data_IF_888748014463
#
_entry.id   IF_888748014463
#
_cell.length_a   1.000
_cell.length_b   1.000
_cell.length_c   1.000
_cell.angle_alpha   90.00
_cell.angle_beta   90.00
_cell.angle_gamma   90.00
#
_symmetry.space_group_name_H-M   'P 1'
#
loop_
_entity.id
_entity.type
_entity.pdbx_description
1 polymer ?
2 polymer ?
3 non-polymer ?
4 water ?
#
# COMPACT_ATOMS: atom_id res chain seq x y z
N UNK A 2 28.65 -6.97 -17.56
CA UNK A 2 27.63 -8.06 -17.55
C UNK A 2 26.23 -7.46 -17.82
N UNK A 3 25.67 -6.72 -16.86
CA UNK A 3 24.29 -6.15 -16.90
C UNK A 3 24.34 -4.65 -17.22
N UNK A 4 23.35 -4.15 -17.97
CA UNK A 4 23.18 -2.71 -18.28
C UNK A 4 22.82 -1.96 -17.00
N UNK A 5 23.59 -0.92 -16.64
CA UNK A 5 23.38 -0.17 -15.38
C UNK A 5 23.50 1.35 -15.59
N UNK A 6 23.64 1.82 -16.83
CA UNK A 6 23.75 3.27 -17.16
C UNK A 6 22.34 3.82 -17.40
N UNK A 7 21.45 3.63 -16.41
CA UNK A 7 20.06 4.14 -16.40
C UNK A 7 19.70 4.67 -15.00
N UNK A 8 18.60 5.41 -14.91
CA UNK A 8 18.08 5.99 -13.65
C UNK A 8 16.55 5.94 -13.64
N UNK A 9 15.98 5.79 -12.45
CA UNK A 9 14.54 5.54 -12.23
C UNK A 9 13.88 6.86 -11.81
N UNK A 10 12.77 7.19 -12.44
CA UNK A 10 11.90 8.32 -12.09
C UNK A 10 10.44 7.88 -12.25
N UNK A 11 9.51 8.55 -11.56
CA UNK A 11 8.07 8.41 -11.82
C UNK A 11 7.79 8.93 -13.23
N UNK A 12 6.86 8.28 -13.93
CA UNK A 12 6.37 8.70 -15.27
C UNK A 12 6.04 10.20 -15.20
N UNK A 13 6.59 10.97 -16.13
CA UNK A 13 6.49 12.44 -16.21
C UNK A 13 6.24 12.92 -17.63
N UNK A 14 6.05 14.22 -17.81
CA UNK A 14 5.57 14.85 -19.07
C UNK A 14 6.67 14.80 -20.14
N UNK A 15 7.94 14.82 -19.75
CA UNK A 15 9.11 14.95 -20.66
C UNK A 15 9.54 13.60 -21.24
N UNK A 16 8.99 12.49 -20.74
CA UNK A 16 9.44 11.12 -21.09
C UNK A 16 8.83 10.69 -22.42
N UNK A 17 9.65 10.15 -23.31
CA UNK A 17 9.26 9.79 -24.70
C UNK A 17 8.52 8.46 -24.66
N UNK A 18 7.20 8.53 -24.55
CA UNK A 18 6.28 7.39 -24.42
C UNK A 18 6.08 6.72 -25.79
N UNK A 19 6.21 7.48 -26.87
CA UNK A 19 5.84 7.02 -28.24
C UNK A 19 6.95 6.16 -28.85
N UNK A 20 8.21 6.36 -28.44
CA UNK A 20 9.36 5.59 -28.99
C UNK A 20 9.47 4.22 -28.33
N UNK A 21 8.79 4.01 -27.20
CA UNK A 21 8.89 2.76 -26.42
C UNK A 21 8.17 1.64 -27.18
N UNK A 22 8.90 0.55 -27.44
CA UNK A 22 8.35 -0.71 -27.99
C UNK A 22 9.02 -1.88 -27.25
N UNK A 23 8.23 -2.63 -26.47
CA UNK A 23 8.67 -3.85 -25.73
C UNK A 23 8.27 -5.10 -26.50
N UNK A 24 7.59 -4.94 -27.65
CA UNK A 24 7.10 -6.02 -28.52
C UNK A 24 5.65 -6.40 -28.22
N UNK A 25 5.02 -5.77 -27.22
CA UNK A 25 3.63 -6.07 -26.80
C UNK A 25 2.83 -4.76 -26.91
N UNK A 26 1.78 -4.78 -27.72
CA UNK A 26 0.93 -3.61 -28.05
C UNK A 26 0.24 -3.07 -26.79
N UNK A 27 -0.30 -3.98 -25.95
CA UNK A 27 -1.06 -3.60 -24.72
C UNK A 27 -0.15 -2.81 -23.78
N UNK A 28 1.02 -3.36 -23.48
CA UNK A 28 2.00 -2.71 -22.58
C UNK A 28 2.47 -1.40 -23.19
N UNK A 29 2.76 -1.37 -24.49
CA UNK A 29 3.10 -0.12 -25.21
C UNK A 29 1.94 0.89 -25.07
N UNK A 30 0.70 0.44 -25.30
CA UNK A 30 -0.50 1.31 -25.31
C UNK A 30 -0.81 1.75 -23.87
N UNK A 31 -0.65 0.87 -22.89
CA UNK A 31 -0.78 1.27 -21.47
C UNK A 31 0.13 2.46 -21.20
N UNK A 32 1.41 2.38 -21.56
CA UNK A 32 2.42 3.45 -21.30
C UNK A 32 2.02 4.72 -22.04
N UNK A 33 1.54 4.57 -23.27
CA UNK A 33 1.22 5.69 -24.19
C UNK A 33 -0.07 6.39 -23.76
N UNK A 34 -1.12 5.64 -23.39
CA UNK A 34 -2.49 6.17 -23.26
C UNK A 34 -2.95 6.32 -21.80
N UNK A 35 -2.37 5.56 -20.85
CA UNK A 35 -2.97 5.32 -19.51
C UNK A 35 -2.02 5.54 -18.31
N UNK A 36 -0.71 5.35 -18.47
CA UNK A 36 0.28 5.38 -17.37
C UNK A 36 0.11 6.64 -16.53
N UNK A 37 0.21 7.80 -17.18
CA UNK A 37 0.29 9.13 -16.54
C UNK A 37 -1.05 9.46 -15.87
N UNK A 38 -2.15 9.16 -16.53
CA UNK A 38 -3.52 9.44 -16.04
C UNK A 38 -3.73 8.61 -14.76
N UNK A 39 -3.46 7.31 -14.82
CA UNK A 39 -3.54 6.39 -13.65
C UNK A 39 -2.61 6.86 -12.52
N UNK A 40 -1.40 7.30 -12.83
CA UNK A 40 -0.43 7.83 -11.84
C UNK A 40 -1.01 9.09 -11.18
N UNK A 41 -1.62 10.00 -11.95
CA UNK A 41 -2.27 11.22 -11.42
C UNK A 41 -3.44 10.82 -10.51
N UNK A 42 -4.26 9.84 -10.91
CA UNK A 42 -5.46 9.40 -10.15
C UNK A 42 -5.07 8.65 -8.86
N UNK A 43 -3.99 7.86 -8.91
CA UNK A 43 -3.55 7.00 -7.79
C UNK A 43 -3.99 5.57 -7.94
N UNK A 44 -4.47 5.17 -9.12
CA UNK A 44 -4.97 3.81 -9.41
C UNK A 44 -3.78 2.85 -9.51
N UNK A 45 -2.70 3.30 -10.13
CA UNK A 45 -1.43 2.54 -10.22
C UNK A 45 -0.33 3.55 -10.50
N UNK A 46 0.80 3.42 -9.82
CA UNK A 46 1.99 4.28 -9.99
C UNK A 46 2.94 3.60 -10.97
N UNK A 47 3.40 4.33 -11.98
CA UNK A 47 4.32 3.83 -13.03
C UNK A 47 5.68 4.50 -12.84
N UNK A 48 6.75 3.70 -12.79
CA UNK A 48 8.15 4.17 -12.68
C UNK A 48 8.87 3.73 -13.96
N UNK A 49 9.69 4.62 -14.53
CA UNK A 49 10.42 4.37 -15.79
C UNK A 49 11.91 4.31 -15.51
N UNK A 50 12.63 3.50 -16.30
CA UNK A 50 14.10 3.47 -16.37
C UNK A 50 14.54 4.33 -17.53
N UNK A 51 15.16 5.47 -17.27
CA UNK A 51 15.59 6.43 -18.32
C UNK A 51 17.09 6.24 -18.58
N UNK A 52 17.53 6.48 -19.81
CA UNK A 52 18.96 6.51 -20.19
C UNK A 52 19.62 7.69 -19.50
N UNK A 53 20.83 7.51 -18.98
CA UNK A 53 21.58 8.58 -18.25
C UNK A 53 22.09 9.65 -19.22
N UNK A 54 22.24 9.33 -20.50
CA UNK A 54 22.69 10.27 -21.56
C UNK A 54 21.48 10.94 -22.22
N UNK A 55 20.53 10.15 -22.76
CA UNK A 55 19.27 10.68 -23.35
C UNK A 55 18.15 10.52 -22.31
N UNK A 56 17.98 11.53 -21.45
CA UNK A 56 17.17 11.43 -20.20
C UNK A 56 15.67 11.38 -20.51
N UNK A 57 15.25 11.52 -21.78
CA UNK A 57 13.82 11.41 -22.17
C UNK A 57 13.53 10.04 -22.79
N UNK A 58 14.54 9.19 -22.96
CA UNK A 58 14.39 7.86 -23.60
C UNK A 58 14.07 6.82 -22.53
N UNK A 59 12.98 6.06 -22.71
CA UNK A 59 12.49 5.02 -21.76
C UNK A 59 13.00 3.64 -22.17
N UNK A 60 13.92 3.06 -21.39
CA UNK A 60 14.44 1.68 -21.59
C UNK A 60 13.45 0.66 -21.05
N UNK A 61 12.58 1.05 -20.11
CA UNK A 61 11.61 0.15 -19.48
C UNK A 61 10.80 0.83 -18.40
N UNK A 62 9.73 0.19 -17.95
CA UNK A 62 8.79 0.71 -16.92
C UNK A 62 8.18 -0.46 -16.12
N UNK A 63 7.63 -0.14 -14.96
CA UNK A 63 6.81 -1.04 -14.13
C UNK A 63 5.71 -0.24 -13.42
N UNK A 64 4.67 -0.94 -13.00
CA UNK A 64 3.48 -0.34 -12.39
C UNK A 64 3.08 -1.20 -11.20
N UNK A 65 2.66 -0.55 -10.12
CA UNK A 65 2.32 -1.21 -8.84
C UNK A 65 1.02 -0.58 -8.32
N UNK A 66 0.39 -1.27 -7.37
CA UNK A 66 -0.83 -0.84 -6.65
C UNK A 66 -0.99 -1.73 -5.43
N UNK A 67 -1.59 -1.24 -4.32
CA UNK A 67 -2.01 -2.11 -3.23
C UNK A 67 -3.16 -3.04 -3.65
N UNK A 68 -3.19 -4.23 -3.05
CA UNK A 68 -4.26 -5.24 -3.24
C UNK A 68 -4.25 -6.19 -2.04
N UNK A 69 -5.26 -7.04 -1.97
CA UNK A 69 -5.38 -8.14 -0.99
C UNK A 69 -5.88 -9.39 -1.72
N UNK A 70 -5.43 -10.57 -1.27
CA UNK A 70 -5.97 -11.89 -1.69
C UNK A 70 -6.84 -12.41 -0.54
N UNK A 71 -8.09 -12.74 -0.83
CA UNK A 71 -9.03 -13.27 0.22
C UNK A 71 -8.91 -14.80 0.25
N UNK A 72 -8.53 -15.34 1.40
CA UNK A 72 -8.49 -16.79 1.70
C UNK A 72 -9.90 -17.38 1.52
N UNK A 86 -10.00 -14.10 6.76
CA UNK A 86 -8.71 -13.35 6.66
C UNK A 86 -8.48 -12.96 5.21
N UNK A 87 -7.73 -11.88 4.98
CA UNK A 87 -7.22 -11.47 3.64
C UNK A 87 -5.69 -11.32 3.74
N UNK A 88 -4.98 -11.32 2.62
CA UNK A 88 -3.49 -11.25 2.54
C UNK A 88 -3.11 -9.91 1.94
N UNK A 89 -2.48 -8.99 2.71
CA UNK A 89 -2.07 -7.69 2.18
C UNK A 89 -0.86 -7.86 1.25
N UNK A 90 -0.96 -7.37 0.01
CA UNK A 90 0.08 -7.47 -1.04
C UNK A 90 0.20 -6.14 -1.78
N UNK A 91 1.25 -6.02 -2.59
CA UNK A 91 1.35 -5.01 -3.67
C UNK A 91 1.37 -5.78 -4.98
N UNK A 92 0.55 -5.35 -5.94
CA UNK A 92 0.41 -5.99 -7.25
C UNK A 92 1.43 -5.33 -8.19
N UNK A 93 2.38 -6.11 -8.73
CA UNK A 93 3.20 -5.69 -9.89
C UNK A 93 2.38 -5.93 -11.16
N UNK A 94 1.54 -4.96 -11.52
CA UNK A 94 0.53 -5.08 -12.59
C UNK A 94 1.16 -5.16 -13.97
N UNK A 95 2.35 -4.56 -14.15
CA UNK A 95 3.02 -4.42 -15.47
C UNK A 95 4.53 -4.28 -15.27
N UNK A 96 5.31 -4.90 -16.16
CA UNK A 96 6.77 -4.73 -16.28
C UNK A 96 7.15 -4.97 -17.75
N UNK A 97 8.04 -4.14 -18.30
CA UNK A 97 8.37 -4.19 -19.73
C UNK A 97 9.70 -3.48 -19.96
N UNK A 98 10.45 -3.98 -20.94
CA UNK A 98 11.73 -3.40 -21.40
C UNK A 98 11.64 -3.24 -22.91
N UNK A 99 12.09 -2.10 -23.45
CA UNK A 99 12.19 -1.84 -24.91
C UNK A 99 12.95 -3.01 -25.56
N UNK A 100 12.48 -3.47 -26.73
CA UNK A 100 13.11 -4.56 -27.51
C UNK A 100 14.59 -4.24 -27.71
N UNK A 101 14.92 -2.99 -28.02
CA UNK A 101 16.31 -2.55 -28.28
C UNK A 101 17.21 -2.86 -27.09
N UNK A 102 16.66 -2.99 -25.87
CA UNK A 102 17.43 -3.06 -24.61
C UNK A 102 17.23 -4.38 -23.86
N UNK A 103 16.46 -5.33 -24.39
CA UNK A 103 16.17 -6.61 -23.69
C UNK A 103 17.44 -7.46 -23.63
N UNK A 104 17.49 -8.40 -22.68
CA UNK A 104 18.57 -9.38 -22.53
C UNK A 104 19.84 -8.76 -21.98
N UNK A 105 19.71 -7.64 -21.28
CA UNK A 105 20.85 -6.96 -20.61
C UNK A 105 20.60 -6.83 -19.11
N UNK A 106 19.64 -7.61 -18.56
CA UNK A 106 19.36 -7.70 -17.12
C UNK A 106 18.48 -6.57 -16.58
N UNK A 107 18.02 -5.64 -17.42
CA UNK A 107 17.22 -4.46 -16.98
C UNK A 107 15.85 -4.91 -16.44
N UNK A 108 15.21 -5.87 -17.11
CA UNK A 108 13.96 -6.47 -16.60
C UNK A 108 14.12 -6.93 -15.16
N UNK A 109 15.20 -7.67 -14.88
CA UNK A 109 15.49 -8.27 -13.56
C UNK A 109 15.68 -7.14 -12.56
N UNK A 110 16.44 -6.12 -12.94
CA UNK A 110 16.73 -4.94 -12.07
C UNK A 110 15.41 -4.25 -11.71
N UNK A 111 14.46 -4.18 -12.63
CA UNK A 111 13.17 -3.45 -12.43
C UNK A 111 12.27 -4.26 -11.49
N UNK A 112 12.21 -5.58 -11.65
CA UNK A 112 11.50 -6.46 -10.68
C UNK A 112 12.04 -6.16 -9.28
N UNK A 113 13.36 -6.09 -9.14
CA UNK A 113 14.01 -5.86 -7.82
C UNK A 113 13.63 -4.46 -7.33
N UNK A 114 13.69 -3.46 -8.20
CA UNK A 114 13.43 -2.04 -7.83
C UNK A 114 11.98 -1.89 -7.35
N UNK A 115 11.03 -2.54 -8.02
CA UNK A 115 9.59 -2.58 -7.66
C UNK A 115 9.42 -3.26 -6.30
N UNK A 116 10.11 -4.37 -6.09
CA UNK A 116 10.16 -5.06 -4.79
C UNK A 116 10.63 -4.09 -3.73
N UNK A 117 11.75 -3.42 -3.97
CA UNK A 117 12.33 -2.43 -3.03
C UNK A 117 11.26 -1.38 -2.71
N UNK A 118 10.69 -0.72 -3.72
CA UNK A 118 9.72 0.39 -3.53
C UNK A 118 8.56 -0.10 -2.65
N UNK A 119 8.01 -1.27 -2.95
CA UNK A 119 6.80 -1.81 -2.27
C UNK A 119 7.14 -2.21 -0.82
N UNK A 120 8.33 -2.78 -0.60
CA UNK A 120 8.81 -3.15 0.76
C UNK A 120 8.93 -1.87 1.60
N UNK A 121 9.47 -0.80 1.03
CA UNK A 121 9.66 0.49 1.77
C UNK A 121 8.28 1.03 2.18
N UNK A 122 7.30 0.99 1.29
CA UNK A 122 5.89 1.32 1.59
C UNK A 122 5.38 0.36 2.67
N UNK A 123 5.59 -0.95 2.50
CA UNK A 123 5.05 -1.99 3.42
C UNK A 123 5.57 -1.79 4.85
N UNK A 124 6.78 -1.25 5.01
CA UNK A 124 7.35 -0.92 6.34
C UNK A 124 6.47 0.09 7.07
N UNK A 125 5.81 0.99 6.33
CA UNK A 125 4.94 2.04 6.89
C UNK A 125 3.51 1.50 7.10
N UNK A 126 2.95 0.83 6.09
CA UNK A 126 1.48 0.59 5.99
C UNK A 126 1.18 -0.87 5.67
N UNK A 127 2.16 -1.76 5.77
CA UNK A 127 1.92 -3.22 5.73
C UNK A 127 1.94 -3.77 4.31
N UNK A 128 1.82 -5.09 4.16
CA UNK A 128 2.09 -5.84 2.93
C UNK A 128 3.20 -6.88 3.15
N UNK A 129 3.02 -8.08 2.59
CA UNK A 129 3.92 -9.25 2.88
C UNK A 129 4.48 -9.82 1.59
N UNK A 130 3.88 -9.55 0.43
CA UNK A 130 4.32 -10.20 -0.82
C UNK A 130 4.00 -9.34 -2.05
N UNK A 131 4.70 -9.67 -3.13
CA UNK A 131 4.45 -9.17 -4.51
C UNK A 131 3.49 -10.13 -5.19
N UNK A 132 2.33 -9.64 -5.63
CA UNK A 132 1.43 -10.36 -6.57
C UNK A 132 1.76 -9.94 -8.00
N UNK A 133 2.30 -10.84 -8.80
CA UNK A 133 2.83 -10.54 -10.17
C UNK A 133 1.80 -11.01 -11.20
N UNK A 134 1.36 -10.10 -12.08
CA UNK A 134 0.52 -10.40 -13.27
C UNK A 134 1.44 -10.75 -14.44
N UNK A 135 1.33 -11.99 -14.94
CA UNK A 135 1.99 -12.47 -16.18
C UNK A 135 0.96 -12.43 -17.32
N UNK A 136 1.28 -11.76 -18.43
CA UNK A 136 0.36 -11.70 -19.60
C UNK A 136 0.24 -13.11 -20.20
N UNK A 137 1.38 -13.68 -20.64
CA UNK A 137 1.45 -14.98 -21.36
C UNK A 137 2.36 -15.95 -20.58
N UNK A 138 2.55 -17.18 -21.08
CA UNK A 138 3.33 -18.23 -20.39
C UNK A 138 4.83 -18.00 -20.59
N UNK A 139 5.24 -17.26 -21.62
CA UNK A 139 6.67 -16.91 -21.86
C UNK A 139 7.13 -16.01 -20.71
N UNK A 140 6.28 -15.04 -20.34
CA UNK A 140 6.55 -14.05 -19.26
C UNK A 140 6.48 -14.77 -17.91
N UNK A 141 5.45 -15.59 -17.70
CA UNK A 141 5.28 -16.39 -16.47
C UNK A 141 6.54 -17.22 -16.22
N UNK A 142 7.11 -17.84 -17.26
CA UNK A 142 8.36 -18.65 -17.20
C UNK A 142 9.48 -17.74 -16.67
N UNK A 143 9.65 -16.58 -17.30
CA UNK A 143 10.70 -15.60 -16.94
C UNK A 143 10.63 -15.32 -15.43
N UNK A 144 9.43 -15.13 -14.89
CA UNK A 144 9.21 -14.78 -13.46
C UNK A 144 9.59 -15.97 -12.57
N UNK A 145 9.14 -17.19 -12.92
CA UNK A 145 9.49 -18.45 -12.19
C UNK A 145 11.00 -18.49 -11.96
N UNK A 146 11.79 -18.04 -12.95
CA UNK A 146 13.25 -17.89 -12.89
C UNK A 146 13.74 -17.27 -11.60
N UNK A 147 12.97 -16.34 -11.02
CA UNK A 147 13.36 -15.50 -9.86
C UNK A 147 12.82 -16.11 -8.55
N UNK A 148 12.08 -17.21 -8.61
CA UNK A 148 11.51 -17.86 -7.41
C UNK A 148 10.08 -17.41 -7.17
N UNK A 149 9.47 -16.72 -8.13
CA UNK A 149 8.03 -16.39 -8.09
C UNK A 149 7.26 -17.70 -8.30
N UNK A 150 6.29 -17.98 -7.44
CA UNK A 150 5.52 -19.26 -7.40
C UNK A 150 4.18 -19.00 -8.08
N UNK A 151 3.88 -19.65 -9.23
CA UNK A 151 2.56 -19.49 -9.84
C UNK A 151 1.49 -20.10 -8.94
N UNK A 152 0.35 -19.41 -8.81
CA UNK A 152 -0.87 -19.94 -8.17
C UNK A 152 -1.47 -21.02 -9.07
N UNK A 153 -2.03 -22.07 -8.47
CA UNK A 153 -2.63 -23.23 -9.19
C UNK A 153 -3.91 -22.77 -9.91
N UNK A 154 -4.81 -22.08 -9.21
CA UNK A 154 -6.16 -21.70 -9.70
C UNK A 154 -6.10 -20.53 -10.70
N UNK A 155 -5.04 -19.71 -10.67
CA UNK A 155 -4.79 -18.58 -11.60
C UNK A 155 -3.36 -18.68 -12.11
N UNK A 156 -3.10 -19.39 -13.23
CA UNK A 156 -1.73 -19.78 -13.61
C UNK A 156 -0.87 -18.63 -14.13
N UNK A 157 -1.50 -17.52 -14.53
CA UNK A 157 -0.86 -16.28 -15.02
C UNK A 157 -0.81 -15.23 -13.90
N UNK A 158 -0.81 -15.68 -12.65
CA UNK A 158 -0.51 -14.89 -11.43
C UNK A 158 0.53 -15.63 -10.58
N UNK A 159 1.57 -14.93 -10.13
CA UNK A 159 2.63 -15.49 -9.26
C UNK A 159 2.70 -14.72 -7.95
N UNK A 160 3.30 -15.32 -6.92
CA UNK A 160 3.52 -14.65 -5.63
C UNK A 160 5.01 -14.76 -5.29
N UNK A 161 5.58 -13.69 -4.73
CA UNK A 161 7.03 -13.61 -4.39
C UNK A 161 7.17 -12.91 -3.04
N UNK A 162 7.61 -13.63 -2.00
CA UNK A 162 7.66 -13.13 -0.60
C UNK A 162 8.51 -11.87 -0.52
N UNK A 163 8.09 -10.90 0.29
CA UNK A 163 8.93 -9.75 0.69
C UNK A 163 10.13 -10.26 1.52
N UNK A 164 9.94 -11.33 2.28
CA UNK A 164 11.04 -12.00 3.02
C UNK A 164 12.14 -12.36 1.99
N UNK A 165 11.78 -13.08 0.93
CA UNK A 165 12.70 -13.51 -0.15
C UNK A 165 13.36 -12.27 -0.77
N UNK A 166 12.55 -11.29 -1.20
CA UNK A 166 13.03 -10.05 -1.88
C UNK A 166 13.97 -9.29 -0.95
N UNK A 167 13.57 -9.09 0.31
CA UNK A 167 14.36 -8.36 1.33
C UNK A 167 15.73 -9.01 1.51
N UNK A 168 15.77 -10.34 1.69
CA UNK A 168 17.00 -11.13 1.85
C UNK A 168 18.01 -10.72 0.76
N UNK A 169 17.55 -10.65 -0.50
CA UNK A 169 18.34 -10.33 -1.70
C UNK A 169 18.83 -8.87 -1.67
N UNK A 170 17.94 -7.94 -1.35
CA UNK A 170 18.25 -6.48 -1.33
C UNK A 170 19.19 -6.19 -0.14
N UNK A 171 18.96 -6.85 1.00
CA UNK A 171 19.84 -6.76 2.20
C UNK A 171 21.23 -7.25 1.83
N UNK A 172 21.32 -8.44 1.23
CA UNK A 172 22.56 -9.06 0.74
C UNK A 172 23.40 -8.03 -0.03
N UNK A 173 22.79 -7.27 -0.93
CA UNK A 173 23.50 -6.37 -1.89
C UNK A 173 23.65 -4.95 -1.32
N UNK A 174 23.00 -4.64 -0.19
CA UNK A 174 23.05 -3.33 0.47
C UNK A 174 22.15 -2.30 -0.20
N UNK A 175 21.11 -2.76 -0.89
CA UNK A 175 20.07 -1.86 -1.46
C UNK A 175 19.01 -1.60 -0.39
N UNK A 176 19.16 -2.17 0.82
CA UNK A 176 18.29 -1.83 1.99
C UNK A 176 19.07 -1.87 3.31
N UNK B 2 -9.51 23.48 23.15
CA UNK B 2 -10.68 22.70 22.65
C UNK B 2 -10.37 21.20 22.72
N UNK B 3 -9.45 20.71 21.88
CA UNK B 3 -9.10 19.28 21.67
C UNK B 3 -7.80 18.92 22.40
N UNK B 4 -7.67 17.67 22.83
CA UNK B 4 -6.41 17.11 23.38
C UNK B 4 -5.35 17.02 22.26
N UNK B 5 -4.19 17.65 22.45
CA UNK B 5 -3.11 17.71 21.45
C UNK B 5 -1.73 17.49 22.07
N UNK B 6 -1.64 17.19 23.37
CA UNK B 6 -0.36 16.95 24.09
C UNK B 6 -0.01 15.46 23.99
N UNK B 7 0.04 14.93 22.77
CA UNK B 7 0.43 13.54 22.44
C UNK B 7 1.34 13.52 21.20
N UNK B 8 1.99 12.37 20.98
CA UNK B 8 2.89 12.12 19.81
C UNK B 8 2.73 10.67 19.36
N UNK B 9 2.92 10.43 18.07
CA UNK B 9 2.67 9.12 17.41
C UNK B 9 4.00 8.37 17.23
N UNK B 10 4.00 7.08 17.53
CA UNK B 10 5.09 6.14 17.21
C UNK B 10 4.48 4.80 16.79
N UNK B 11 5.25 3.99 16.06
CA UNK B 11 4.90 2.58 15.77
C UNK B 11 4.89 1.81 17.09
N UNK B 12 3.95 0.88 17.24
CA UNK B 12 3.84 0.00 18.44
C UNK B 12 5.23 -0.59 18.71
N UNK B 13 5.71 -0.44 19.94
CA UNK B 13 7.08 -0.81 20.38
C UNK B 13 7.07 -1.46 21.76
N UNK B 14 8.25 -1.89 22.23
CA UNK B 14 8.37 -2.74 23.43
C UNK B 14 8.15 -1.90 24.69
N UNK B 15 8.44 -0.60 24.64
CA UNK B 15 8.38 0.39 25.76
C UNK B 15 6.95 0.72 26.17
N UNK B 16 5.97 0.49 25.29
CA UNK B 16 4.61 1.08 25.37
C UNK B 16 3.74 0.22 26.28
N UNK B 17 3.06 0.83 27.26
CA UNK B 17 2.25 0.13 28.29
C UNK B 17 0.93 -0.32 27.67
N UNK B 18 0.91 -1.56 27.18
CA UNK B 18 -0.24 -2.18 26.46
C UNK B 18 -1.34 -2.58 27.45
N UNK B 19 -0.99 -2.89 28.69
CA UNK B 19 -1.93 -3.50 29.67
C UNK B 19 -2.79 -2.43 30.34
N UNK B 20 -2.35 -1.18 30.40
CA UNK B 20 -3.12 -0.04 30.98
C UNK B 20 -4.23 0.43 30.02
N UNK B 21 -4.13 0.11 28.74
CA UNK B 21 -5.08 0.59 27.70
C UNK B 21 -6.42 -0.12 27.87
N UNK B 22 -7.49 0.67 28.04
CA UNK B 22 -8.90 0.22 27.99
C UNK B 22 -9.72 1.25 27.19
N UNK B 23 -10.24 0.84 26.03
CA UNK B 23 -11.10 1.67 25.14
C UNK B 23 -12.58 1.32 25.35
N UNK B 24 -12.86 0.35 26.23
CA UNK B 24 -14.23 -0.14 26.53
C UNK B 24 -14.68 -1.25 25.58
N UNK B 25 -13.76 -1.81 24.80
CA UNK B 25 -14.01 -2.97 23.92
C UNK B 25 -12.90 -4.00 24.17
N UNK B 26 -13.27 -5.21 24.56
CA UNK B 26 -12.37 -6.33 24.92
C UNK B 26 -11.49 -6.71 23.72
N UNK B 27 -12.10 -6.84 22.54
CA UNK B 27 -11.43 -7.30 21.28
C UNK B 27 -10.30 -6.31 20.93
N UNK B 28 -10.64 -5.02 20.87
CA UNK B 28 -9.66 -3.96 20.54
C UNK B 28 -8.57 -3.92 21.63
N UNK B 29 -8.94 -4.02 22.91
CA UNK B 29 -7.95 -4.11 24.02
C UNK B 29 -7.05 -5.33 23.80
N UNK B 30 -7.64 -6.50 23.49
CA UNK B 30 -6.86 -7.75 23.38
C UNK B 30 -6.06 -7.74 22.07
N UNK B 31 -6.58 -7.15 20.98
CA UNK B 31 -5.80 -6.96 19.74
C UNK B 31 -4.50 -6.23 20.10
N UNK B 32 -4.59 -5.09 20.80
CA UNK B 32 -3.41 -4.25 21.16
C UNK B 32 -2.47 -5.06 22.05
N UNK B 33 -3.02 -5.83 22.99
CA UNK B 33 -2.24 -6.57 24.02
C UNK B 33 -1.57 -7.81 23.41
N UNK B 34 -2.27 -8.56 22.55
CA UNK B 34 -1.89 -9.95 22.15
C UNK B 34 -1.42 -10.05 20.70
N UNK B 35 -1.77 -9.11 19.81
CA UNK B 35 -1.68 -9.28 18.32
C UNK B 35 -0.97 -8.13 17.58
N UNK B 36 -1.05 -6.89 18.08
CA UNK B 36 -0.53 -5.67 17.42
C UNK B 36 0.93 -5.90 16.98
N UNK B 37 1.79 -6.27 17.93
CA UNK B 37 3.27 -6.33 17.75
C UNK B 37 3.64 -7.44 16.76
N UNK B 38 3.00 -8.60 16.89
CA UNK B 38 3.25 -9.78 16.01
C UNK B 38 2.89 -9.40 14.58
N UNK B 39 1.68 -8.87 14.38
CA UNK B 39 1.16 -8.44 13.06
C UNK B 39 2.06 -7.36 12.46
N UNK B 40 2.52 -6.40 13.27
CA UNK B 40 3.42 -5.31 12.86
C UNK B 40 4.76 -5.90 12.40
N UNK B 41 5.31 -6.88 13.13
CA UNK B 41 6.59 -7.55 12.75
C UNK B 41 6.37 -8.30 11.42
N UNK B 42 5.24 -9.00 11.25
CA UNK B 42 4.98 -9.84 10.05
C UNK B 42 4.69 -8.96 8.81
N UNK B 43 4.05 -7.80 9.00
CA UNK B 43 3.64 -6.90 7.90
C UNK B 43 2.18 -7.13 7.49
N UNK B 44 1.39 -7.83 8.31
CA UNK B 44 -0.04 -8.13 8.02
C UNK B 44 -0.87 -6.86 8.25
N UNK B 45 -0.51 -6.08 9.27
CA UNK B 45 -1.11 -4.75 9.56
C UNK B 45 -0.10 -4.00 10.45
N UNK B 46 0.11 -2.71 10.19
CA UNK B 46 1.00 -1.85 11.01
C UNK B 46 0.13 -1.09 12.01
N UNK B 47 0.52 -1.08 13.27
CA UNK B 47 -0.22 -0.39 14.37
C UNK B 47 0.62 0.81 14.82
N UNK B 48 0.00 1.99 14.88
CA UNK B 48 0.62 3.25 15.37
C UNK B 48 -0.13 3.69 16.63
N UNK B 49 0.60 4.16 17.66
CA UNK B 49 0.02 4.50 18.99
C UNK B 49 0.23 5.99 19.24
N UNK B 50 -0.71 6.61 19.95
CA UNK B 50 -0.65 8.01 20.41
C UNK B 50 -0.18 7.99 21.85
N UNK B 51 1.03 8.49 22.11
CA UNK B 51 1.65 8.44 23.45
C UNK B 51 1.52 9.82 24.10
N UNK B 52 1.39 9.85 25.43
CA UNK B 52 1.44 11.11 26.23
C UNK B 52 2.84 11.70 26.10
N UNK B 53 2.95 13.02 25.93
CA UNK B 53 4.24 13.75 25.78
C UNK B 53 5.02 13.79 27.09
N UNK B 54 4.33 13.66 28.24
CA UNK B 54 4.97 13.64 29.59
C UNK B 54 5.28 12.19 30.00
N UNK B 55 4.29 11.30 30.00
CA UNK B 55 4.47 9.85 30.28
C UNK B 55 4.53 9.09 28.95
N UNK B 56 5.73 8.96 28.37
CA UNK B 56 5.91 8.50 26.96
C UNK B 56 5.63 7.00 26.82
N UNK B 57 5.33 6.27 27.90
CA UNK B 57 4.96 4.84 27.84
C UNK B 57 3.44 4.67 27.97
N UNK B 58 2.69 5.74 28.19
CA UNK B 58 1.21 5.68 28.33
C UNK B 58 0.54 5.83 26.96
N UNK B 59 -0.32 4.88 26.60
CA UNK B 59 -1.06 4.83 25.29
C UNK B 59 -2.45 5.46 25.45
N UNK B 60 -2.68 6.63 24.86
CA UNK B 60 -4.01 7.29 24.80
C UNK B 60 -4.91 6.67 23.72
N UNK B 61 -4.32 6.01 22.71
CA UNK B 61 -5.06 5.46 21.56
C UNK B 61 -4.12 4.88 20.51
N UNK B 62 -4.70 4.13 19.55
CA UNK B 62 -3.96 3.43 18.46
C UNK B 62 -4.84 3.33 17.20
N UNK B 63 -4.21 3.02 16.06
CA UNK B 63 -4.88 2.61 14.80
C UNK B 63 -4.02 1.60 14.07
N UNK B 64 -4.64 0.86 13.15
CA UNK B 64 -3.98 -0.20 12.35
C UNK B 64 -4.44 -0.06 10.91
N UNK B 65 -3.51 -0.29 9.97
CA UNK B 65 -3.75 -0.13 8.51
C UNK B 65 -3.12 -1.33 7.78
N UNK B 66 -3.52 -1.51 6.52
CA UNK B 66 -2.99 -2.55 5.60
C UNK B 66 -3.42 -2.20 4.18
N UNK B 67 -2.62 -2.57 3.14
CA UNK B 67 -3.10 -2.50 1.76
C UNK B 67 -4.23 -3.50 1.49
N UNK B 68 -5.14 -3.12 0.59
CA UNK B 68 -6.24 -3.96 0.08
C UNK B 68 -6.72 -3.39 -1.25
N UNK B 69 -7.61 -4.12 -1.93
CA UNK B 69 -8.31 -3.67 -3.15
C UNK B 69 -9.77 -4.13 -3.06
N UNK B 70 -10.68 -3.33 -3.63
CA UNK B 70 -12.08 -3.71 -3.91
C UNK B 70 -12.19 -4.01 -5.40
N UNK B 71 -12.77 -5.15 -5.76
CA UNK B 71 -12.98 -5.53 -7.18
C UNK B 71 -14.33 -4.96 -7.64
N UNK B 72 -14.31 -4.07 -8.64
CA UNK B 72 -15.51 -3.64 -9.39
C UNK B 72 -16.10 -4.88 -10.06
N UNK B 73 -17.42 -5.00 -10.06
CA UNK B 73 -18.16 -5.96 -10.90
C UNK B 73 -19.12 -5.16 -11.79
N UNK B 74 -19.08 -5.42 -13.11
CA UNK B 74 -20.07 -4.91 -14.11
C UNK B 74 -20.45 -6.06 -15.04
N UNK B 87 -10.51 -3.33 -10.29
CA UNK B 87 -9.85 -3.14 -8.96
C UNK B 87 -9.84 -1.67 -8.54
N UNK B 88 -10.16 -1.40 -7.27
CA UNK B 88 -9.94 -0.10 -6.58
C UNK B 88 -8.86 -0.31 -5.52
N UNK B 89 -7.65 0.24 -5.71
CA UNK B 89 -6.58 0.14 -4.70
C UNK B 89 -6.92 1.06 -3.51
N UNK B 90 -6.88 0.51 -2.31
CA UNK B 90 -7.20 1.21 -1.02
C UNK B 90 -6.19 0.82 0.06
N UNK B 91 -6.24 1.57 1.15
CA UNK B 91 -5.65 1.16 2.45
C UNK B 91 -6.82 0.99 3.41
N UNK B 92 -6.82 -0.15 4.11
CA UNK B 92 -7.88 -0.52 5.07
C UNK B 92 -7.47 0.03 6.43
N UNK B 93 -8.28 0.92 7.00
CA UNK B 93 -8.21 1.28 8.43
C UNK B 93 -8.94 0.21 9.23
N UNK B 94 -8.24 -0.87 9.58
CA UNK B 94 -8.84 -2.06 10.20
C UNK B 94 -9.32 -1.82 11.63
N UNK B 95 -8.70 -0.86 12.33
CA UNK B 95 -8.92 -0.63 13.78
C UNK B 95 -8.56 0.81 14.14
N UNK B 96 -9.38 1.43 15.00
CA UNK B 96 -9.08 2.71 15.66
C UNK B 96 -9.72 2.69 17.05
N UNK B 97 -9.01 3.16 18.08
CA UNK B 97 -9.49 3.11 19.47
C UNK B 97 -8.79 4.17 20.33
N UNK B 98 -9.53 4.70 21.30
CA UNK B 98 -9.02 5.68 22.29
C UNK B 98 -9.38 5.15 23.68
N UNK B 99 -8.45 5.27 24.64
CA UNK B 99 -8.67 4.89 26.07
C UNK B 99 -9.92 5.62 26.56
N UNK B 100 -10.77 4.92 27.33
CA UNK B 100 -11.99 5.49 27.94
C UNK B 100 -11.64 6.78 28.69
N UNK B 101 -10.52 6.78 29.43
CA UNK B 101 -10.09 7.96 30.23
C UNK B 101 -9.92 9.20 29.34
N UNK B 102 -9.71 9.03 28.03
CA UNK B 102 -9.28 10.12 27.12
C UNK B 102 -10.31 10.38 26.01
N UNK B 103 -11.43 9.66 25.98
CA UNK B 103 -12.45 9.82 24.91
C UNK B 103 -13.14 11.19 25.05
N UNK B 104 -13.73 11.67 23.95
CA UNK B 104 -14.50 12.91 23.90
C UNK B 104 -13.61 14.13 23.94
N UNK B 105 -12.34 13.99 23.55
CA UNK B 105 -11.39 15.13 23.49
C UNK B 105 -10.79 15.27 22.08
N UNK B 106 -11.40 14.65 21.06
CA UNK B 106 -11.04 14.82 19.65
C UNK B 106 -9.87 13.96 19.17
N UNK B 107 -9.29 13.12 20.04
CA UNK B 107 -8.11 12.28 19.71
C UNK B 107 -8.50 11.21 18.67
N UNK B 108 -9.67 10.60 18.81
CA UNK B 108 -10.20 9.68 17.79
C UNK B 108 -10.13 10.30 16.40
N UNK B 109 -10.63 11.53 16.27
CA UNK B 109 -10.71 12.28 15.01
C UNK B 109 -9.29 12.50 14.48
N UNK B 110 -8.39 12.92 15.37
CA UNK B 110 -6.97 13.21 15.02
C UNK B 110 -6.30 11.95 14.47
N UNK B 111 -6.66 10.77 15.01
CA UNK B 111 -6.03 9.48 14.62
C UNK B 111 -6.53 9.06 13.23
N UNK B 112 -7.83 9.23 12.96
CA UNK B 112 -8.39 9.01 11.59
C UNK B 112 -7.57 9.85 10.60
N UNK B 113 -7.32 11.12 10.94
CA UNK B 113 -6.56 12.04 10.05
C UNK B 113 -5.14 11.54 9.90
N UNK B 114 -4.49 11.14 11.00
CA UNK B 114 -3.08 10.71 10.99
C UNK B 114 -2.91 9.44 10.14
N UNK B 115 -3.86 8.51 10.23
CA UNK B 115 -3.90 7.27 9.42
C UNK B 115 -4.08 7.63 7.94
N UNK B 116 -4.98 8.59 7.65
CA UNK B 116 -5.12 9.18 6.32
C UNK B 116 -3.79 9.69 5.81
N UNK B 117 -3.12 10.51 6.61
CA UNK B 117 -1.79 11.09 6.28
C UNK B 117 -0.83 9.95 5.92
N UNK B 118 -0.66 8.99 6.80
CA UNK B 118 0.36 7.90 6.61
C UNK B 118 0.07 7.16 5.30
N UNK B 119 -1.19 6.82 5.05
CA UNK B 119 -1.60 5.99 3.90
C UNK B 119 -1.45 6.80 2.60
N UNK B 120 -1.78 8.10 2.64
CA UNK B 120 -1.61 9.01 1.48
C UNK B 120 -0.13 9.07 1.10
N UNK B 121 0.77 9.19 2.09
CA UNK B 121 2.23 9.31 1.85
C UNK B 121 2.73 8.04 1.16
N UNK B 122 2.30 6.86 1.65
CA UNK B 122 2.56 5.57 0.98
C UNK B 122 1.93 5.60 -0.42
N UNK B 123 0.67 6.01 -0.56
CA UNK B 123 -0.08 5.95 -1.84
C UNK B 123 0.60 6.81 -2.91
N UNK B 124 1.30 7.86 -2.52
CA UNK B 124 2.09 8.70 -3.46
C UNK B 124 3.18 7.85 -4.13
N UNK B 125 3.72 6.85 -3.43
CA UNK B 125 4.79 5.96 -3.93
C UNK B 125 4.19 4.79 -4.72
N UNK B 126 3.15 4.14 -4.18
CA UNK B 126 2.73 2.77 -4.62
C UNK B 126 1.23 2.72 -4.93
N UNK B 127 0.56 3.86 -4.96
CA UNK B 127 -0.86 3.93 -5.37
C UNK B 127 -1.79 3.66 -4.21
N UNK B 128 -3.10 3.80 -4.46
CA UNK B 128 -4.17 3.90 -3.46
C UNK B 128 -4.95 5.19 -3.63
N UNK B 129 -6.27 5.12 -3.53
CA UNK B 129 -7.18 6.28 -3.83
C UNK B 129 -8.06 6.59 -2.61
N UNK B 130 -8.23 5.66 -1.69
CA UNK B 130 -9.18 5.87 -0.58
C UNK B 130 -8.82 5.05 0.66
N UNK B 131 -9.40 5.48 1.77
CA UNK B 131 -9.44 4.77 3.07
C UNK B 131 -10.70 3.89 3.08
N UNK B 132 -10.53 2.58 3.22
CA UNK B 132 -11.62 1.61 3.48
C UNK B 132 -11.67 1.37 4.99
N UNK B 133 -12.74 1.84 5.63
CA UNK B 133 -12.86 1.84 7.12
C UNK B 133 -13.76 0.67 7.52
N UNK B 134 -13.22 -0.22 8.37
CA UNK B 134 -13.97 -1.31 9.06
C UNK B 134 -14.55 -0.74 10.34
N UNK B 135 -15.89 -0.70 10.42
CA UNK B 135 -16.65 -0.32 11.64
C UNK B 135 -17.13 -1.60 12.32
N UNK B 136 -16.79 -1.78 13.61
CA UNK B 136 -17.18 -2.96 14.44
C UNK B 136 -18.71 -3.00 14.54
N UNK B 137 -19.32 -1.95 15.10
CA UNK B 137 -20.78 -1.85 15.36
C UNK B 137 -21.35 -0.62 14.64
N UNK B 138 -22.66 -0.40 14.74
CA UNK B 138 -23.38 0.71 14.05
C UNK B 138 -23.15 2.05 14.77
N UNK B 139 -22.79 2.02 16.05
CA UNK B 139 -22.49 3.26 16.84
C UNK B 139 -21.20 3.86 16.28
N UNK B 140 -20.23 3.01 15.99
CA UNK B 140 -18.89 3.41 15.44
C UNK B 140 -19.08 3.83 13.98
N UNK B 141 -19.85 3.07 13.19
CA UNK B 141 -20.18 3.42 11.79
C UNK B 141 -20.77 4.84 11.74
N UNK B 142 -21.68 5.17 12.66
CA UNK B 142 -22.31 6.53 12.77
C UNK B 142 -21.18 7.55 12.99
N UNK B 143 -20.33 7.30 13.98
CA UNK B 143 -19.18 8.20 14.31
C UNK B 143 -18.38 8.53 13.04
N UNK B 144 -18.12 7.54 12.18
CA UNK B 144 -17.32 7.69 10.95
C UNK B 144 -18.10 8.56 9.94
N UNK B 145 -19.39 8.28 9.72
CA UNK B 145 -20.27 9.10 8.84
C UNK B 145 -20.11 10.58 9.16
N UNK B 146 -19.94 10.91 10.45
CA UNK B 146 -19.67 12.26 10.97
C UNK B 146 -18.61 13.01 10.16
N UNK B 147 -17.60 12.28 9.67
CA UNK B 147 -16.38 12.84 9.02
C UNK B 147 -16.51 12.81 7.50
N UNK B 148 -17.65 12.35 6.96
CA UNK B 148 -17.90 12.33 5.51
C UNK B 148 -17.57 10.97 4.89
N UNK B 149 -17.29 9.97 5.72
CA UNK B 149 -17.13 8.56 5.27
C UNK B 149 -18.50 8.08 4.82
N UNK B 150 -18.57 7.47 3.64
CA UNK B 150 -19.84 7.01 2.98
C UNK B 150 -19.96 5.52 3.22
N UNK B 151 -20.99 5.04 3.96
CA UNK B 151 -21.21 3.60 4.12
C UNK B 151 -21.55 2.98 2.77
N UNK B 152 -20.97 1.81 2.49
CA UNK B 152 -21.38 0.94 1.35
C UNK B 152 -22.74 0.35 1.71
N UNK B 153 -23.63 0.20 0.73
CA UNK B 153 -25.01 -0.34 0.91
C UNK B 153 -24.91 -1.83 1.23
N UNK B 154 -24.18 -2.59 0.39
CA UNK B 154 -24.18 -4.07 0.38
C UNK B 154 -23.10 -4.59 1.35
N UNK B 155 -22.26 -3.72 1.93
CA UNK B 155 -21.37 -4.05 3.09
C UNK B 155 -21.57 -2.99 4.17
N UNK B 156 -22.54 -3.18 5.09
CA UNK B 156 -23.12 -2.08 5.86
C UNK B 156 -22.18 -1.50 6.93
N UNK B 157 -21.21 -2.31 7.39
CA UNK B 157 -20.24 -1.95 8.46
C UNK B 157 -18.89 -1.63 7.81
N UNK B 158 -18.91 -1.15 6.56
CA UNK B 158 -17.72 -0.69 5.79
C UNK B 158 -18.04 0.69 5.21
N UNK B 159 -17.12 1.64 5.36
CA UNK B 159 -17.25 3.00 4.78
C UNK B 159 -16.06 3.29 3.87
N UNK B 160 -16.21 4.25 2.97
CA UNK B 160 -15.11 4.72 2.10
C UNK B 160 -14.95 6.22 2.28
N UNK B 161 -13.70 6.69 2.36
CA UNK B 161 -13.35 8.13 2.51
C UNK B 161 -12.19 8.46 1.54
N UNK B 162 -12.46 9.29 0.53
CA UNK B 162 -11.51 9.64 -0.56
C UNK B 162 -10.21 10.21 0.03
N UNK B 163 -9.08 9.83 -0.55
CA UNK B 163 -7.77 10.51 -0.30
C UNK B 163 -7.85 11.96 -0.78
N UNK B 164 -8.62 12.26 -1.83
CA UNK B 164 -8.79 13.66 -2.28
C UNK B 164 -9.39 14.46 -1.11
N UNK B 165 -10.47 13.95 -0.52
CA UNK B 165 -11.15 14.58 0.65
C UNK B 165 -10.15 14.76 1.79
N UNK B 166 -9.46 13.68 2.18
CA UNK B 166 -8.49 13.66 3.30
C UNK B 166 -7.36 14.66 3.04
N UNK B 167 -6.78 14.61 1.83
CA UNK B 167 -5.66 15.49 1.41
C UNK B 167 -6.07 16.97 1.53
N UNK B 168 -7.24 17.33 1.00
CA UNK B 168 -7.83 18.69 1.07
C UNK B 168 -7.72 19.23 2.51
N UNK B 169 -8.13 18.41 3.48
CA UNK B 169 -8.16 18.75 4.92
C UNK B 169 -6.75 18.90 5.50
N UNK B 170 -5.86 17.97 5.16
CA UNK B 170 -4.45 17.97 5.68
C UNK B 170 -3.69 19.14 5.04
N UNK B 171 -3.94 19.40 3.75
CA UNK B 171 -3.34 20.53 3.00
C UNK B 171 -3.80 21.83 3.68
N UNK B 172 -5.11 21.98 3.90
CA UNK B 172 -5.72 23.12 4.61
C UNK B 172 -4.93 23.47 5.88
N UNK B 173 -4.57 22.48 6.70
CA UNK B 173 -3.94 22.67 8.03
C UNK B 173 -2.41 22.69 7.96
N UNK B 174 -1.83 22.34 6.80
CA UNK B 174 -0.37 22.30 6.56
C UNK B 174 0.28 21.04 7.11
N UNK B 175 -0.48 19.97 7.29
CA UNK B 175 0.05 18.63 7.67
C UNK B 175 0.48 17.89 6.40
N UNK B 176 0.34 18.52 5.22
CA UNK B 176 0.87 18.05 3.91
C UNK B 176 1.11 19.25 2.99
N UNK C 1 -11.58 -15.56 -3.05
CA UNK C 1 -11.45 -16.13 -4.43
C UNK C 1 -10.22 -17.05 -4.56
N UNK C 2 -9.35 -17.12 -3.54
CA UNK C 2 -8.25 -18.13 -3.51
C UNK C 2 -8.86 -19.53 -3.28
N UNK C 3 -8.50 -20.48 -4.13
CA UNK C 3 -8.84 -21.93 -4.00
C UNK C 3 -8.10 -22.51 -2.80
N UNK C 4 -8.59 -23.62 -2.25
CA UNK C 4 -8.06 -24.34 -1.06
C UNK C 4 -6.56 -24.64 -1.28
N UNK C 5 -6.22 -25.22 -2.44
CA UNK C 5 -4.83 -25.57 -2.84
C UNK C 5 -3.91 -24.35 -2.63
N UNK C 6 -4.33 -23.18 -3.12
CA UNK C 6 -3.52 -21.93 -3.16
C UNK C 6 -3.54 -21.25 -1.79
N UNK C 7 -4.69 -21.20 -1.11
CA UNK C 7 -4.81 -20.67 0.28
C UNK C 7 -3.80 -21.39 1.18
N UNK C 8 -3.58 -22.69 0.96
CA UNK C 8 -2.62 -23.53 1.73
C UNK C 8 -1.19 -23.21 1.29
N UNK C 9 -0.92 -23.29 -0.01
CA UNK C 9 0.40 -22.99 -0.65
C UNK C 9 0.93 -21.64 -0.15
N UNK C 10 0.16 -20.57 -0.34
CA UNK C 10 0.54 -19.17 0.01
C UNK C 10 0.86 -19.11 1.50
N UNK C 11 -0.06 -19.59 2.35
CA UNK C 11 0.12 -19.66 3.83
C UNK C 11 1.49 -20.29 4.15
N UNK C 12 1.85 -21.37 3.44
CA UNK C 12 3.10 -22.14 3.66
C UNK C 12 4.30 -21.32 3.17
N UNK C 13 4.21 -20.75 1.97
CA UNK C 13 5.29 -19.91 1.36
C UNK C 13 5.55 -18.69 2.27
N UNK C 14 4.52 -18.13 2.91
CA UNK C 14 4.65 -16.91 3.75
C UNK C 14 5.23 -17.27 5.13
N UNK C 15 4.78 -18.39 5.73
CA UNK C 15 5.27 -18.88 7.05
C UNK C 15 6.69 -19.43 6.92
N UNK C 16 7.02 -20.04 5.78
CA UNK C 16 8.30 -20.75 5.51
C UNK C 16 8.92 -20.20 4.22
N UNK C 17 9.50 -18.97 4.26
CA UNK C 17 9.89 -18.26 3.03
C UNK C 17 11.19 -18.71 2.37
N UNK C 18 11.16 -19.12 1.07
CA UNK C 18 12.38 -19.48 0.34
C UNK C 18 13.49 -18.41 0.40
N UNK C 19 14.75 -18.84 0.37
CA UNK C 19 15.92 -17.96 0.22
C UNK C 19 15.98 -17.49 -1.22
N UNK C 20 16.62 -16.35 -1.50
CA UNK C 20 16.73 -15.85 -2.86
C UNK C 20 17.65 -16.71 -3.74
N UNK C 21 17.25 -16.90 -5.01
CA UNK C 21 17.99 -17.55 -6.13
C UNK C 21 19.24 -16.76 -6.50
N UNK C 22 20.06 -17.32 -7.40
CA UNK C 22 21.24 -16.64 -8.00
C UNK C 22 20.75 -15.52 -8.95
N UNK C 23 19.66 -15.78 -9.70
CA UNK C 23 19.04 -14.81 -10.64
C UNK C 23 18.48 -13.63 -9.85
N UNK C 24 17.77 -13.89 -8.75
CA UNK C 24 17.18 -12.81 -7.90
C UNK C 24 18.33 -12.03 -7.27
N UNK C 25 19.36 -12.72 -6.78
CA UNK C 25 20.54 -12.09 -6.12
C UNK C 25 21.30 -11.24 -7.15
N UNK C 26 21.61 -11.79 -8.32
CA UNK C 26 22.41 -11.08 -9.36
C UNK C 26 21.76 -9.73 -9.67
N UNK C 27 20.44 -9.71 -9.84
CA UNK C 27 19.62 -8.49 -10.08
C UNK C 27 19.81 -7.49 -8.92
N UNK C 28 19.62 -7.94 -7.68
CA UNK C 28 19.80 -7.10 -6.47
C UNK C 28 21.14 -6.35 -6.54
N UNK C 29 22.23 -7.07 -6.87
CA UNK C 29 23.62 -6.54 -6.91
C UNK C 29 23.82 -5.60 -8.10
N UNK C 30 23.11 -5.81 -9.22
CA UNK C 30 23.23 -4.99 -10.46
C UNK C 30 22.46 -3.68 -10.32
N UNK C 31 21.27 -3.74 -9.71
CA UNK C 31 20.39 -2.55 -9.48
C UNK C 31 21.23 -1.40 -8.93
N UNK C 32 21.33 -0.25 -9.64
CA UNK C 32 21.96 0.93 -9.07
C UNK C 32 21.26 1.35 -7.76
N UNK C 33 22.02 1.80 -6.77
CA UNK C 33 21.43 2.36 -5.51
C UNK C 33 20.83 3.73 -5.87
N UNK C 34 19.51 3.87 -5.76
CA UNK C 34 18.74 5.11 -6.09
C UNK C 34 17.72 5.37 -4.97
N UNK C 35 17.26 6.62 -4.83
CA UNK C 35 16.40 7.10 -3.71
C UNK C 35 14.91 7.12 -4.13
N UNK C 36 14.03 7.35 -3.15
CA UNK C 36 12.55 7.43 -3.24
C UNK C 36 11.99 6.13 -2.64
N UNK D 1 -16.44 -8.76 -6.43
CA UNK D 1 -17.12 -8.97 -5.11
C UNK D 1 -17.68 -7.65 -4.54
N UNK D 2 -17.74 -6.59 -5.36
CA UNK D 2 -18.51 -5.34 -5.09
C UNK D 2 -19.77 -5.31 -5.99
N UNK D 3 -20.93 -5.06 -5.38
CA UNK D 3 -22.25 -5.05 -6.05
C UNK D 3 -22.35 -3.85 -6.98
N UNK D 4 -23.23 -3.94 -7.99
CA UNK D 4 -23.48 -2.89 -9.03
C UNK D 4 -23.80 -1.56 -8.34
N UNK D 5 -24.70 -1.58 -7.35
CA UNK D 5 -25.14 -0.38 -6.58
C UNK D 5 -23.91 0.35 -6.04
N UNK D 6 -22.98 -0.39 -5.41
CA UNK D 6 -21.78 0.14 -4.70
C UNK D 6 -20.71 0.52 -5.72
N UNK D 7 -20.47 -0.31 -6.73
CA UNK D 7 -19.50 -0.01 -7.81
C UNK D 7 -19.84 1.34 -8.45
N UNK D 8 -21.13 1.70 -8.53
CA UNK D 8 -21.60 3.00 -9.10
C UNK D 8 -21.31 4.13 -8.09
N UNK D 9 -21.77 3.98 -6.85
CA UNK D 9 -21.55 4.96 -5.75
C UNK D 9 -20.07 5.32 -5.64
N UNK D 10 -19.21 4.30 -5.45
CA UNK D 10 -17.74 4.45 -5.27
C UNK D 10 -17.18 5.24 -6.46
N UNK D 11 -17.45 4.77 -7.69
CA UNK D 11 -17.01 5.41 -8.96
C UNK D 11 -17.36 6.91 -8.91
N UNK D 12 -18.56 7.25 -8.42
CA UNK D 12 -19.08 8.64 -8.36
C UNK D 12 -18.30 9.41 -7.29
N UNK D 13 -18.15 8.83 -6.10
CA UNK D 13 -17.42 9.42 -4.95
C UNK D 13 -15.97 9.73 -5.37
N UNK D 14 -15.36 8.85 -6.17
CA UNK D 14 -13.93 8.97 -6.58
C UNK D 14 -13.77 10.00 -7.70
N UNK D 15 -14.68 10.02 -8.67
CA UNK D 15 -14.67 10.98 -9.81
C UNK D 15 -15.05 12.38 -9.33
N UNK D 16 -15.96 12.47 -8.35
CA UNK D 16 -16.54 13.73 -7.84
C UNK D 16 -16.35 13.78 -6.32
N UNK D 17 -15.13 14.06 -5.83
CA UNK D 17 -14.81 13.91 -4.40
C UNK D 17 -15.33 15.02 -3.46
N UNK D 18 -16.12 14.68 -2.43
CA UNK D 18 -16.63 15.68 -1.49
C UNK D 18 -15.54 16.56 -0.88
N UNK D 19 -15.88 17.80 -0.56
CA UNK D 19 -15.00 18.72 0.20
C UNK D 19 -15.02 18.25 1.66
N UNK D 20 -13.96 18.54 2.44
CA UNK D 20 -13.94 18.15 3.84
C UNK D 20 -14.95 18.94 4.67
N UNK D 21 -15.62 18.28 5.61
CA UNK D 21 -16.60 18.91 6.54
C UNK D 21 -15.83 19.58 7.68
N UNK D 22 -16.56 20.18 8.63
CA UNK D 22 -15.97 20.98 9.73
C UNK D 22 -15.30 20.03 10.74
N UNK D 23 -15.88 18.85 10.96
CA UNK D 23 -15.33 17.83 11.89
C UNK D 23 -14.03 17.29 11.31
N UNK D 24 -13.99 17.00 10.00
CA UNK D 24 -12.75 16.49 9.34
C UNK D 24 -11.69 17.60 9.40
N UNK D 25 -12.08 18.84 9.11
CA UNK D 25 -11.17 20.01 9.12
C UNK D 25 -10.64 20.27 10.54
N UNK D 26 -11.52 20.31 11.55
CA UNK D 26 -11.15 20.60 12.95
C UNK D 26 -10.03 19.64 13.40
N UNK D 27 -10.18 18.35 13.11
CA UNK D 27 -9.19 17.28 13.40
C UNK D 27 -7.87 17.60 12.70
N UNK D 28 -7.89 17.90 11.40
CA UNK D 28 -6.68 18.24 10.62
C UNK D 28 -5.89 19.33 11.35
N UNK D 29 -6.57 20.38 11.82
CA UNK D 29 -5.95 21.58 12.47
C UNK D 29 -5.44 21.24 13.89
N UNK D 30 -6.06 20.28 14.58
CA UNK D 30 -5.67 19.86 15.95
C UNK D 30 -4.46 18.92 15.91
N UNK D 31 -4.43 17.99 14.95
CA UNK D 31 -3.38 16.96 14.79
C UNK D 31 -2.01 17.63 14.89
N UNK D 32 -1.17 17.25 15.88
CA UNK D 32 0.20 17.74 15.95
C UNK D 32 0.99 17.47 14.66
N UNK D 33 1.81 18.42 14.23
CA UNK D 33 2.75 18.26 13.10
C UNK D 33 3.85 17.30 13.56
N UNK D 34 3.93 16.11 12.93
CA UNK D 34 4.88 15.00 13.23
C UNK D 34 5.38 14.41 11.89
N UNK D 35 6.26 13.40 11.95
CA UNK D 35 6.91 12.77 10.76
C UNK D 35 6.44 11.30 10.60
N UNK D 36 6.62 10.75 9.40
CA UNK D 36 6.33 9.33 9.01
C UNK D 36 6.56 8.40 10.21
X LIG E 1 11.94 -15.47 -21.67
X LIG E 1 12.97 -14.65 -21.93
X LIG E 1 14.21 -14.69 -21.48
X LIG E 1 14.38 -15.72 -20.64
X LIG E 1 13.43 -16.65 -20.27
X LIG E 1 12.15 -16.51 -20.82
X LIG E 1 11.13 -17.31 -20.53
X LIG E 1 13.96 -17.58 -19.37
X LIG E 1 15.21 -17.19 -19.22
X LIG E 1 15.53 -16.07 -19.98
X LIG E 1 16.82 -15.35 -20.02
X LIG E 1 17.44 -15.07 -21.38
X LIG E 1 18.82 -15.42 -21.38
X LIG E 1 17.32 -13.55 -21.58
X LIG E 1 18.48 -13.01 -22.21
X LIG E 1 17.19 -13.02 -20.16
X LIG E 1 16.61 -14.10 -19.39
X LIG E 1 16.32 -11.80 -20.05
X LIG E 1 16.30 -11.31 -18.69
X LIG E 1 16.67 -9.79 -18.34
X LIG E 1 16.86 -9.66 -16.87
X LIG E 1 17.75 -9.28 -19.26
X LIG E 1 15.28 -9.12 -18.72
X LIG E 1 14.81 -8.33 -20.01
X LIG E 1 15.22 -9.04 -21.25
X LIG E 1 15.31 -6.92 -19.91
X LIG E 1 13.24 -8.58 -19.75
X LIG E 1 12.31 -8.09 -20.76
X LIG E 1 10.93 -8.75 -20.64
X LIG E 1 10.76 -9.37 -19.25
X LIG E 1 10.82 -9.83 -21.73
X LIG E 1 9.84 -7.68 -20.90
X LIG E 1 10.24 -6.73 -21.86
X LIG E 1 8.53 -8.24 -21.39
X LIG E 1 8.14 -9.36 -21.04
X LIG E 1 7.86 -7.47 -22.22
X LIG E 1 6.68 -7.95 -22.92
X LIG E 1 7.00 -8.22 -24.36
X LIG E 1 6.44 -9.55 -24.80
X LIG E 1 5.75 -10.23 -24.03
X LIG E 1 6.72 -9.96 -26.04
X LIG E 1 7.77 -9.39 -26.88
X LIG E 1 9.14 -9.99 -26.59
X LIG E 1 10.32 -9.36 -27.79
X LIG F 1 -22.41 9.64 16.41
X LIG F 1 -22.22 10.98 16.42
X LIG F 1 -21.42 11.69 17.21
X LIG F 1 -20.76 10.89 18.06
X LIG F 1 -20.85 9.52 18.18
X LIG F 1 -21.74 8.86 17.30
X LIG F 1 -21.93 7.54 17.30
X LIG F 1 -20.02 9.05 19.19
X LIG F 1 -19.45 10.12 19.67
X LIG F 1 -19.86 11.28 19.02
X LIG F 1 -19.47 12.62 19.22
X LIG F 1 -19.63 13.06 20.67
X LIG F 1 -19.96 14.43 20.73
X LIG F 1 -18.27 12.70 21.29
X LIG F 1 -17.90 13.62 22.31
X LIG F 1 -17.30 12.77 20.10
X LIG F 1 -18.11 12.69 18.90
X LIG F 1 -16.25 11.69 20.08
X LIG F 1 -15.32 11.91 18.97
X LIG F 1 -13.80 12.34 19.22
X LIG F 1 -13.66 13.02 20.55
X LIG F 1 -13.32 13.03 17.99
X LIG F 1 -13.07 10.93 19.38
X LIG F 1 -13.02 9.78 20.51
X LIG F 1 -11.62 9.65 21.03
X LIG F 1 -14.10 10.00 21.52
X LIG F 1 -13.45 8.54 19.58
X LIG F 1 -12.76 7.27 19.67
X LIG F 1 -13.81 6.16 19.73
X LIG F 1 -14.83 6.52 20.82
X LIG F 1 -14.51 6.10 18.36
X LIG F 1 -13.19 4.77 20.05
X LIG F 1 -12.38 4.76 21.21
X LIG F 1 -14.24 3.71 20.24
X LIG F 1 -15.43 4.01 20.26
X LIG F 1 -13.80 2.46 20.37
X LIG F 1 -14.70 1.32 20.39
X LIG F 1 -15.28 1.08 21.76
X LIG F 1 -16.68 0.49 21.71
X LIG F 1 -17.11 -0.06 20.70
X LIG F 1 -17.42 0.59 22.82
X LIG F 1 -16.98 1.22 24.06
X LIG F 1 -17.19 2.72 24.04
X LIG F 1 -17.04 3.42 25.71
#
# INVERSE_FOLDING_TARGET
>A
GSMFTDWHEAAIGKTHNRMNFDCGDADLNQFLQRHARQNHEKGTTKTYVALDNSDVTRIHGFYSVSPASLIYAQVPGAISKGLGRYDVPVFRLGRLAVDKSMQGQGLGAQLLLSAGKRCIQAALQVGGVALLIDAKNKQVCDWFKGFGAVPLNDQPLSLLLSFKTLYAALSASGRL
>B
GSMFTDWHEAAIGKTHNRMNFDCGDADLNQFLQRHARQNHEKGTTKTYVALDNSDVTRIHGFYSVSPASLIYAQVPGAISKGLGRYDVPVFRLGRLAVDKSMQGQGLGAQLLLSAGKRCIQAALQVGGVALLIDAKNKQVCDWFKGFGAVPLNDQPLSLLLSFKTLYAALSASGRL
>C
YLTERDTKMIMEILDNPPAPNEKLLAAAFALPDMKK
>D
YLTERDTKMIMEILDNPPAPNEKLLAAAFALPDMKK
>E hetero
1 COD N1 C2 N3 C4 C5 C6 N7 N8 C9 N10 C11 C12 O13 C14 O15 C16 O17 C18 O19 P20 O21 O22 O23 P24 O25 O26 O27 C28 C29 C30 C31 C32 O33 C34 O35 N36 C37 C38 C39 O40 N41 C42 C43 S44
>F hetero
1 COD N1 C2 N3 C4 C5 C6 N7 N8 C9 N10 C11 C12 O13 C14 O15 C16 O17 C18 O19 P20 O21 O22 O23 P24 O25 O26 O27 C28 C29 C30 C31 C32 O33 C34 O35 N36 C37 C38 C39 O40 N41 C42 C43 S44
#
